data_IF_689757244965
#
_entry.id   IF_689757244965
#
_cell.length_a   1.000
_cell.length_b   1.000
_cell.length_c   1.000
_cell.angle_alpha   90.00
_cell.angle_beta   90.00
_cell.angle_gamma   90.00
#
_symmetry.space_group_name_H-M   'P 1'
#
loop_
_entity.id
_entity.type
_entity.pdbx_description
1 polymer ?
#
# COMPACT_ATOMS: atom_id res chain seq x y z
N UNK A 1 8.37 -14.64 10.86
CA UNK A 1 6.76 -14.77 10.27
C UNK A 1 5.69 -13.96 11.06
N UNK A 2 5.27 -12.84 10.70
CA UNK A 2 4.01 -12.33 11.91
C UNK A 2 2.93 -11.32 10.61
N UNK A 3 1.62 -11.76 11.35
CA UNK A 3 0.57 -11.56 10.92
C UNK A 3 0.16 -9.91 10.83
N UNK A 4 -0.54 -9.83 9.80
CA UNK A 4 -1.44 -8.36 9.49
C UNK A 4 -2.28 -8.29 9.66
N UNK A 5 -2.85 -7.55 10.87
CA UNK A 5 -4.13 -7.71 10.97
C UNK A 5 -5.11 -6.27 10.02
N UNK A 6 -6.03 -6.04 9.60
CA UNK A 6 -7.19 -5.05 9.01
C UNK A 6 -8.31 -4.51 10.10
N UNK A 7 -8.58 -3.42 9.81
CA UNK A 7 -9.62 -2.40 10.36
C UNK A 7 -10.51 -3.58 11.74
N UNK A 8 -10.41 -4.62 11.18
CA UNK A 8 -11.57 -5.47 12.58
C UNK A 8 -10.80 -6.28 12.89
N UNK A 9 -9.22 -6.34 13.20
CA UNK A 9 -8.54 -7.23 14.13
C UNK A 9 -8.57 -8.42 13.36
N UNK A 10 -8.85 -8.95 11.97
CA UNK A 10 -8.16 -9.94 11.51
C UNK A 10 -7.12 -9.84 10.65
N UNK A 11 -6.37 -11.04 11.15
CA UNK A 11 -5.56 -11.76 10.10
C UNK A 11 -5.94 -11.66 8.94
N UNK A 12 -5.18 -11.18 7.79
CA UNK A 12 -5.66 -11.09 6.29
C UNK A 12 -4.28 -10.96 5.44
N UNK A 13 -3.38 -10.77 5.92
CA UNK A 13 -1.88 -10.65 4.84
C UNK A 13 -1.11 -11.47 6.01
N UNK A 14 0.77 -11.76 5.70
CA UNK A 14 2.11 -12.09 5.91
C UNK A 14 2.65 -11.34 5.88
N UNK A 15 3.28 -10.89 6.97
CA UNK A 15 5.05 -10.15 6.62
C UNK A 15 5.79 -11.09 6.79
N UNK A 16 6.81 -11.76 5.94
CA UNK A 16 7.76 -12.93 5.95
C UNK A 16 8.79 -12.27 6.00
N UNK A 17 9.26 -12.04 7.31
CA UNK A 17 10.86 -10.53 6.92
C UNK A 17 10.95 -9.50 5.94
N UNK A 18 10.81 -9.59 4.80
CA UNK A 18 10.63 -8.40 4.07
C UNK A 18 9.62 -8.61 3.00
N UNK A 19 8.98 -9.75 2.81
CA UNK A 19 8.30 -10.49 1.99
C UNK A 19 6.66 -10.33 2.28
N UNK A 20 6.03 -9.66 1.87
CA UNK A 20 4.35 -9.49 1.99
C UNK A 20 3.74 -11.19 1.18
N UNK A 21 2.90 -11.49 2.14
CA UNK A 21 2.17 -12.21 1.44
C UNK A 21 0.72 -12.38 2.05
N UNK A 22 -0.26 -13.16 1.05
CA UNK A 22 -1.17 -12.99 0.82
C UNK A 22 -1.66 -13.90 1.98
N UNK A 23 -3.04 -14.40 2.85
CA UNK A 23 -3.19 -15.30 3.82
C UNK A 23 -2.96 -16.81 3.48
N UNK A 24 -3.00 -17.00 1.99
CA UNK A 24 -2.78 -18.42 2.34
C UNK A 24 -0.76 -18.58 1.37
N UNK A 25 -0.52 -17.42 2.08
CA UNK A 25 1.19 -17.52 1.69
C UNK A 25 1.76 -17.43 0.34
N UNK A 26 1.20 -17.11 -0.44
CA UNK A 26 1.96 -16.62 -1.39
C UNK A 26 2.32 -15.19 -1.75
N UNK A 27 3.75 -15.26 -2.45
CA UNK A 27 4.38 -13.94 -2.53
C UNK A 27 3.30 -12.53 -3.28
N UNK A 28 3.20 -11.90 -2.46
CA UNK A 28 2.23 -10.31 -3.16
C UNK A 28 3.05 -9.34 -3.29
N UNK A 29 4.07 -8.89 -2.74
CA UNK A 29 5.34 -7.41 -2.22
C UNK A 29 6.58 -7.74 -1.57
N UNK A 30 7.03 -6.73 -1.67
CA UNK A 30 8.45 -6.22 -0.47
C UNK A 30 8.24 -5.62 0.34
N UNK A 31 8.59 -5.46 1.46
CA UNK A 31 8.89 -3.85 2.47
C UNK A 31 10.17 -3.82 2.41
N UNK A 32 10.46 -2.68 2.24
CA UNK A 32 12.33 -2.55 2.55
C UNK A 32 11.97 -1.18 2.74
N UNK A 33 13.11 -0.69 3.78
CA UNK A 33 12.76 0.44 4.55
C UNK A 33 11.69 0.68 5.27
N UNK A 34 10.71 2.09 4.69
CA UNK A 34 9.63 2.57 5.30
C UNK A 34 8.45 2.53 3.58
N UNK A 35 9.11 1.58 2.75
CA UNK A 35 8.34 1.49 1.55
C UNK A 35 7.69 0.12 1.66
N UNK A 36 6.33 -0.44 0.86
CA UNK A 36 5.95 -1.45 0.45
C UNK A 36 6.02 -0.82 -1.02
N UNK A 37 6.71 -2.39 -1.58
CA UNK A 37 6.62 -2.34 -2.83
C UNK A 37 5.35 -3.94 -3.56
N UNK A 38 4.80 -3.89 -4.77
CA UNK A 38 4.77 -4.51 -5.38
C UNK A 38 5.47 -5.88 -5.84
N UNK A 39 4.80 -7.44 -6.01
CA UNK A 39 5.83 -7.73 -6.81
C UNK A 39 6.48 -8.09 -8.36
N UNK A 40 6.00 -6.90 -8.90
CA UNK A 40 6.63 -5.83 -10.09
C UNK A 40 7.48 -4.70 -9.60
N UNK A 41 7.90 -4.84 -8.11
CA UNK A 41 8.54 -3.65 -7.80
C UNK A 41 8.23 -2.22 -7.72
N UNK A 42 6.88 -1.86 -7.92
CA UNK A 42 5.87 -0.88 -7.86
C UNK A 42 5.72 -0.38 -6.51
N UNK A 43 6.05 0.80 -6.21
CA UNK A 43 5.63 1.24 -4.75
C UNK A 43 4.20 1.61 -4.41
N UNK A 44 4.17 0.26 -3.49
CA UNK A 44 1.80 0.14 -3.31
C UNK A 44 1.47 0.69 -2.41
N UNK A 45 2.69 1.62 -1.17
CA UNK A 45 2.19 2.16 -0.20
C UNK A 45 3.96 2.28 0.84
N UNK A 46 3.46 2.62 1.92
CA UNK A 46 4.60 3.10 3.17
C UNK A 46 4.06 2.05 4.40
N UNK A 47 5.31 1.39 4.79
CA UNK A 47 5.50 0.85 5.93
C UNK A 47 6.26 1.35 7.48
N UNK A 48 5.48 1.80 8.59
CA UNK A 48 6.67 2.11 9.35
C UNK A 48 5.51 2.12 10.43
N UNK A 49 6.30 2.00 11.42
CA UNK A 49 5.91 1.24 12.80
C UNK A 49 4.73 0.18 12.94
N UNK A 50 5.10 -0.61 12.31
CA UNK A 50 4.27 -1.65 12.17
C UNK A 50 3.08 -1.61 11.79
N UNK A 51 2.68 -0.74 11.40
CA UNK A 51 1.53 -0.36 10.30
C UNK A 51 1.63 -0.10 8.90
N UNK A 52 1.12 -1.17 7.83
CA UNK A 52 1.13 -0.82 6.40
C UNK A 52 0.00 0.27 6.10
N UNK A 53 0.35 1.10 5.03
CA UNK A 53 -0.39 2.66 4.36
C UNK A 53 -0.07 2.08 3.16
N UNK A 54 -1.45 2.49 2.66
CA UNK A 54 -1.59 2.58 1.15
C UNK A 54 -1.36 3.60 0.55
N UNK A 55 -1.51 4.02 -0.90
CA UNK A 55 -0.77 4.52 -1.63
C UNK A 55 -1.35 6.33 -1.67
N UNK A 56 -2.39 6.21 -0.94
CA UNK A 56 -3.05 7.94 0.19
C UNK A 56 -2.42 7.63 1.31
N UNK A 57 -1.53 7.20 1.69
CA UNK A 57 -1.08 7.26 3.11
C UNK A 57 -2.09 7.13 4.20
N UNK A 58 -3.27 6.27 3.76
CA UNK A 58 -4.11 5.29 4.69
C UNK A 58 -3.36 4.17 4.94
N UNK A 59 -4.37 4.19 5.58
CA UNK A 59 -4.07 2.64 6.92
C UNK A 59 -4.56 1.59 6.89
N UNK A 60 -3.74 0.56 5.58
CA UNK A 60 -4.62 -0.95 5.58
C UNK A 60 -4.75 -1.82 6.41
N UNK A 61 -3.67 -2.04 7.50
CA UNK A 61 -3.36 -2.97 8.29
C UNK A 61 -2.23 -2.65 9.28
N UNK A 62 -1.94 -3.08 10.09
CA UNK A 62 -0.83 -3.45 11.40
C UNK A 62 -0.51 -4.60 12.05
N UNK A 63 1.02 -4.51 12.26
CA UNK A 63 1.44 -5.87 12.92
C UNK A 63 0.49 -5.59 14.22
N UNK A 64 0.74 -7.11 14.99
CA UNK A 64 0.76 -6.91 16.92
C UNK A 64 1.32 -6.59 17.35
N UNK A 65 1.05 -4.81 18.11
CA UNK A 65 2.02 -4.33 18.97
C UNK A 65 2.44 -3.28 17.77
N UNK A 66 2.02 -2.93 16.75
CA UNK A 66 2.36 -2.03 15.85
C UNK A 66 2.07 -0.26 16.86
N UNK A 67 2.73 0.69 17.07
CA UNK A 67 2.82 1.76 17.23
C UNK A 67 2.73 2.88 16.64
N UNK A 68 2.66 3.20 15.98
CA UNK A 68 2.27 4.24 14.37
C UNK A 68 0.96 4.56 13.87
N UNK A 69 -0.19 3.76 14.77
CA UNK A 69 -1.44 4.50 14.28
C UNK A 69 -2.23 5.12 15.94
N UNK A 70 -2.30 6.67 15.52
CA UNK A 70 -2.61 7.55 16.24
C UNK A 70 -4.35 7.26 16.95
N UNK A 71 -4.95 5.78 16.53
CA UNK A 71 -5.88 5.65 16.74
C UNK A 71 -6.05 4.17 17.65
N UNK A 72 -7.17 4.00 18.70
CA UNK A 72 -7.18 3.05 19.40
C UNK A 72 -6.75 1.46 18.00
N UNK A 73 -6.59 0.38 18.42
CA UNK A 73 -6.16 -0.98 17.39
C UNK A 73 -7.43 -1.84 18.10
N UNK A 74 -8.31 -2.09 17.27
CA UNK A 74 -9.11 -2.96 17.51
C UNK A 74 -8.39 -4.36 17.80
N UNK A 75 -9.60 -5.02 18.93
CA UNK A 75 -9.14 -6.55 19.30
C UNK A 75 -8.82 -7.40 18.46
N UNK A 76 -8.09 -7.82 18.98
CA UNK A 76 -6.97 -9.05 17.78
C UNK A 76 -8.09 -10.38 17.99
N UNK A 77 -8.49 -10.85 16.71
CA UNK A 77 -8.79 -12.22 16.57
C UNK A 77 -7.84 -13.17 16.44
N UNK A 78 -8.00 -14.54 17.00
CA UNK A 78 -6.95 -15.23 16.68
C UNK A 78 -6.62 -15.68 15.05
N UNK A 79 -5.21 -15.15 14.91
CA UNK A 79 -4.99 -15.76 13.37
C UNK A 79 -5.33 -17.24 12.97
N UNK A 80 -5.66 -16.90 11.88
CA UNK A 80 -5.77 -18.85 11.03
C UNK A 80 -4.83 -19.50 11.01
N UNK A 81 -4.82 -20.87 10.67
CA UNK A 81 -3.34 -21.95 10.94
C UNK A 81 -2.65 -21.47 10.08
N UNK A 82 -1.00 -21.40 10.55
CA UNK A 82 0.37 -21.15 8.92
C UNK A 82 -0.29 -21.53 8.30
N UNK A 83 -0.67 -20.67 6.61
CA UNK A 83 -0.21 -21.58 5.41
C UNK A 83 1.36 -21.60 5.05
N UNK A 84 1.13 -22.89 4.07
CA UNK A 84 2.32 -23.41 3.50
C UNK A 84 2.74 -22.28 3.10
N UNK A 85 3.82 -21.90 2.85
CA UNK A 85 4.87 -20.63 1.90
C UNK A 85 5.44 -21.18 0.75
N UNK A 86 4.85 -20.48 -0.39
CA UNK A 86 5.65 -20.53 -1.79
C UNK A 86 6.84 -19.80 -1.75
N UNK A 87 7.38 -20.38 -2.83
CA UNK A 87 8.78 -20.02 -3.34
C UNK A 87 9.25 -18.45 -2.97
N UNK A 88 10.05 -18.10 -2.08
CA UNK A 88 10.22 -16.27 -2.58
C UNK A 88 10.50 -15.98 -3.94
N UNK A 89 9.97 -15.27 -4.61
CA UNK A 89 10.43 -14.68 -5.93
C UNK A 89 11.61 -13.81 -5.45
N UNK A 90 12.45 -13.69 -6.73
CA UNK A 90 13.37 -12.71 -7.27
C UNK A 90 13.22 -11.15 -7.08
N UNK A 91 13.52 -10.67 -6.06
CA UNK A 91 13.00 -8.90 -6.00
C UNK A 91 13.66 -8.00 -7.31
N UNK A 92 12.88 -7.44 -7.48
CA UNK A 92 12.65 -6.54 -8.90
C UNK A 92 13.62 -5.86 -8.66
N UNK A 93 13.71 -4.94 -9.45
CA UNK A 93 14.32 -3.74 -9.28
C UNK A 93 13.17 -2.44 -9.03
N UNK A 94 13.09 -1.88 -7.39
CA UNK A 94 12.76 -1.32 -6.96
C UNK A 94 12.33 0.34 -7.61
N UNK A 95 11.02 0.80 -7.92
CA UNK A 95 10.52 2.23 -8.56
C UNK A 95 10.77 2.88 -7.11
N UNK A 96 11.38 4.38 -8.01
CA UNK A 96 11.30 5.60 -6.89
C UNK A 96 10.05 5.59 -6.02
N UNK A 97 10.24 6.06 -4.94
CA UNK A 97 9.09 6.44 -3.85
C UNK A 97 8.81 7.79 -4.19
N UNK A 98 7.13 7.81 -4.04
CA UNK A 98 6.52 8.74 -4.49
C UNK A 98 6.29 9.84 -3.21
N UNK A 99 5.95 11.27 -3.44
CA UNK A 99 5.87 11.81 -2.08
C UNK A 99 4.84 11.43 -1.75
N UNK A 100 4.97 11.07 -0.41
CA UNK A 100 4.02 10.94 0.62
C UNK A 100 3.08 11.89 0.98
N UNK A 101 1.61 11.31 1.18
CA UNK A 101 0.86 12.51 1.21
C UNK A 101 -0.11 12.56 2.93
N UNK A 102 -0.53 13.59 3.06
CA UNK A 102 -0.69 13.85 4.57
C UNK A 102 -1.11 12.52 5.18
N UNK A 103 -1.22 11.84 6.48
CA UNK A 103 -1.53 10.75 7.24
C UNK A 103 -3.05 10.82 7.07
N UNK A 104 -4.32 9.96 6.79
CA UNK A 104 -5.34 9.86 6.83
C UNK A 104 -6.12 8.54 7.43
N UNK A 105 -7.07 8.39 8.05
CA UNK A 105 -7.62 7.09 8.31
C UNK A 105 -7.67 6.10 7.82
N UNK A 106 -8.53 4.52 8.10
CA UNK A 106 -8.42 3.57 7.53
C UNK A 106 -8.49 3.80 5.83
N UNK A 107 -8.06 2.54 5.13
CA UNK A 107 -8.26 3.00 3.82
C UNK A 107 -9.44 2.41 3.60
N UNK A 108 -9.61 3.03 2.29
CA UNK A 108 -11.04 2.47 1.48
C UNK A 108 -10.87 0.93 1.00
N UNK A 109 -9.65 0.58 0.65
CA UNK A 109 -9.43 -0.59 -0.11
C UNK A 109 -9.00 -1.59 1.36
N UNK A 110 -9.55 -3.22 1.49
CA UNK A 110 -9.33 -4.09 2.09
C UNK A 110 -7.71 -4.50 2.38
N UNK A 111 -7.26 -4.87 3.34
CA UNK A 111 -5.88 -5.42 3.33
C UNK A 111 -5.55 -6.93 2.37
N UNK A 112 -6.38 -7.31 2.83
CA UNK A 112 -6.76 -8.99 1.39
C UNK A 112 -5.99 -8.53 0.01
N UNK A 113 -7.16 -7.41 -0.60
CA UNK A 113 -7.49 -7.03 -1.65
C UNK A 113 -6.45 -6.39 -1.77
N UNK A 114 -5.62 -5.69 -1.20
CA UNK A 114 -4.78 -4.76 -1.51
C UNK A 114 -3.53 -5.69 -1.85
N UNK A 115 -3.29 -6.39 -0.97
CA UNK A 115 -2.01 -7.66 -1.26
C UNK A 115 -2.37 -8.57 -2.57
N UNK A 116 -3.26 -8.55 -2.38
CA UNK A 116 -3.69 -10.15 -3.56
C UNK A 116 -3.84 -9.21 -4.63
N UNK A 117 -4.58 -8.01 -5.45
CA UNK A 117 -4.78 -7.18 -6.64
C UNK A 117 -3.33 -6.76 -7.14
N UNK A 118 -2.24 -6.52 -6.43
CA UNK A 118 -1.28 -6.01 -6.88
C UNK A 118 -1.87 -4.71 -6.44
N UNK A 119 -1.68 -3.75 -6.04
CA UNK A 119 -2.58 -2.13 -5.27
C UNK A 119 -2.57 -1.25 -6.80
N UNK A 120 -3.42 -0.71 -7.14
CA UNK A 120 -3.88 0.05 -7.91
C UNK A 120 -2.61 1.16 -8.30
N UNK A 121 -2.02 0.88 -9.11
CA UNK A 121 -0.44 1.00 -9.59
C UNK A 121 -0.62 2.96 -9.53
N UNK A 122 0.13 3.72 -8.19
CA UNK A 122 0.20 5.00 -7.41
C UNK A 122 -0.55 5.79 -9.03
N UNK A 123 -1.86 6.28 -8.96
CA UNK A 123 -2.32 7.19 -10.03
C UNK A 123 -1.55 8.30 -10.25
N UNK A 124 -0.50 8.32 -11.15
CA UNK A 124 0.26 9.37 -11.96
C UNK A 124 -0.05 10.33 -10.95
N UNK A 125 0.82 11.65 -10.96
CA UNK A 125 0.35 13.10 -10.67
C UNK A 125 -0.54 13.45 -11.55
N UNK A 126 -1.69 13.55 -11.05
CA UNK A 126 -2.64 14.46 -12.06
C UNK A 126 -2.68 16.23 -11.80
N UNK A 127 -1.78 16.52 -12.22
CA UNK A 127 -1.26 17.54 -11.89
C UNK A 127 0.02 18.11 -12.77
N UNK A 128 -0.14 18.60 -13.90
CA UNK A 128 0.39 19.44 -14.91
C UNK A 128 0.25 19.49 -16.11
N UNK A 129 -1.26 19.45 -16.75
CA UNK A 129 -1.32 20.38 -17.89
C UNK A 129 -1.73 21.44 -17.67
N UNK A 130 -0.53 22.62 -17.97
CA UNK A 130 -0.75 23.68 -18.76
C UNK A 130 -1.42 23.70 -19.79
N UNK A 131 -2.31 24.50 -20.42
CA UNK A 131 -2.72 24.63 -21.49
C UNK A 131 -1.36 25.69 -22.15
N UNK A 132 -0.46 25.71 -22.74
CA UNK A 132 -0.21 26.36 -23.36
C UNK A 132 -0.71 27.16 -24.73
N UNK A 133 -0.75 28.46 -24.69
CA UNK A 133 -1.22 29.30 -25.80
C UNK A 133 -1.41 28.84 -27.28
N UNK A 134 -2.35 28.95 -27.74
CA UNK A 134 -2.24 29.81 -28.99
C UNK A 134 -3.55 30.28 -29.31
N UNK A 135 -3.08 31.69 -29.84
CA UNK A 135 -4.43 32.87 -30.58
C UNK A 135 -4.69 32.27 -31.36
N UNK A 136 -6.08 32.69 -32.02
CA UNK A 136 -6.61 33.29 -32.95
C UNK A 136 -8.01 34.37 -32.90
N UNK A 137 -6.87 35.76 -33.59
CA UNK A 137 -7.98 37.03 -33.74
C UNK A 137 -9.43 36.15 -34.74
N UNK A 138 -10.39 37.02 -34.37
CA UNK A 138 -11.00 37.96 -35.71
C UNK A 138 -12.08 38.82 -35.33
N UNK A 139 -12.32 39.99 -35.28
CA UNK A 139 -12.93 40.92 -35.56
C UNK A 139 -14.11 41.24 -35.11
N UNK A 140 -14.65 42.08 -34.46
CA UNK A 140 -15.67 42.88 -35.00
C UNK A 140 -15.58 44.43 -34.49
N UNK A 141 -15.41 45.21 -35.97
CA UNK A 141 -16.00 46.86 -35.13
C UNK A 141 -17.55 47.10 -35.92
N UNK A 142 -17.89 48.13 -34.67
CA UNK A 142 -19.55 49.12 -34.75
C UNK A 142 -18.83 50.24 -36.15
#
# INVERSE_FOLDING_TARGET
>A
MTWLYDEAGRASAILDEFCLRTIDGEPAGYVFGLSAFSIKGEHIGWFEDGVLYDVENRILGFLAGARGMAHDFPALQPPPPEPVFGKRPNVPTLRARPVRRPAGGWSRHALADYVDSGAPAAAAPVGALLPAAHSSLNDAPG
#
